data_IF_859114926607
#
_entry.id   IF_859114926607
#
_cell.length_a   1.000
_cell.length_b   1.000
_cell.length_c   1.000
_cell.angle_alpha   90.00
_cell.angle_beta   90.00
_cell.angle_gamma   90.00
#
_symmetry.space_group_name_H-M   'P 1'
#
loop_
_entity.id
_entity.type
_entity.pdbx_description
1 polymer ?
#
# COMPACT_ATOMS: atom_id res chain seq x y z
N UNK A 1 -2.64 -28.22 -4.26
CA UNK A 1 -1.70 -26.92 -4.58
C UNK A 1 -2.71 -25.87 -4.84
N UNK A 2 -2.81 -24.90 -4.04
CA UNK A 2 -3.54 -23.57 -4.42
C UNK A 2 -3.05 -22.83 -5.55
N UNK A 3 -3.96 -23.00 -6.59
CA UNK A 3 -3.38 -22.49 -7.61
C UNK A 3 -4.21 -20.49 -7.42
N UNK A 4 -3.14 -19.65 -6.71
CA UNK A 4 -3.43 -18.51 -6.97
C UNK A 4 -3.07 -17.57 -7.71
N UNK A 5 -3.64 -17.34 -8.92
CA UNK A 5 -3.16 -16.32 -9.85
C UNK A 5 -2.78 -15.19 -9.46
N UNK A 6 -1.67 -14.66 -9.52
CA UNK A 6 -1.14 -13.67 -9.39
C UNK A 6 -0.71 -12.25 -10.38
N UNK A 7 -1.48 -11.51 -9.93
CA UNK A 7 -1.14 -10.15 -11.32
C UNK A 7 0.31 -9.59 -11.59
N UNK A 8 0.51 -9.33 -12.51
CA UNK A 8 1.78 -8.58 -11.98
C UNK A 8 2.10 -7.30 -11.65
N UNK A 9 3.36 -6.93 -11.34
CA UNK A 9 3.49 -6.04 -10.01
C UNK A 9 2.93 -5.27 -10.49
N UNK A 10 2.38 -3.75 -9.88
CA UNK A 10 1.74 -2.86 -9.89
C UNK A 10 3.26 -1.92 -10.43
N UNK A 11 3.96 -1.91 -9.95
CA UNK A 11 5.04 -0.54 -10.05
C UNK A 11 5.88 -1.05 -11.35
N UNK A 12 6.20 -2.04 -11.53
CA UNK A 12 7.03 -2.57 -12.86
C UNK A 12 6.62 -2.86 -13.88
N UNK A 13 5.03 -3.62 -13.86
CA UNK A 13 4.63 -4.47 -14.65
C UNK A 13 5.34 -5.91 -14.66
N UNK A 14 6.32 -6.33 -13.69
CA UNK A 14 6.79 -7.35 -13.71
C UNK A 14 6.09 -8.91 -13.45
N UNK A 15 7.19 -10.05 -13.78
CA UNK A 15 6.20 -11.33 -13.02
C UNK A 15 6.32 -11.10 -11.81
N UNK A 16 5.00 -11.28 -10.81
CA UNK A 16 5.05 -12.07 -9.44
C UNK A 16 5.95 -13.18 -9.39
N UNK A 17 6.81 -13.17 -8.11
CA UNK A 17 7.21 -14.43 -7.88
C UNK A 17 6.16 -15.57 -7.22
N UNK A 18 6.16 -16.81 -6.51
CA UNK A 18 5.57 -17.37 -5.18
C UNK A 18 5.28 -16.65 -4.41
N UNK A 19 4.11 -17.22 -3.62
CA UNK A 19 4.12 -16.57 -2.31
C UNK A 19 4.47 -17.35 -1.35
N UNK A 20 5.28 -17.05 -0.68
CA UNK A 20 6.33 -17.62 0.24
C UNK A 20 5.27 -17.43 1.72
N UNK A 21 4.92 -18.53 2.26
CA UNK A 21 4.37 -18.32 3.54
C UNK A 21 5.23 -19.13 4.85
N UNK A 22 5.52 -18.01 5.75
CA UNK A 22 6.51 -18.31 7.12
C UNK A 22 5.40 -18.46 8.39
N UNK A 23 5.69 -19.54 9.27
CA UNK A 23 5.46 -19.02 10.93
C UNK A 23 6.02 -18.17 11.68
N UNK A 24 5.00 -17.33 12.06
CA UNK A 24 5.71 -16.60 12.86
C UNK A 24 5.04 -16.78 14.11
N UNK A 25 5.29 -17.33 15.20
CA UNK A 25 5.37 -17.39 16.42
C UNK A 25 3.94 -18.28 17.21
N UNK A 26 3.81 -18.81 18.11
CA UNK A 26 2.21 -19.01 18.51
C UNK A 26 1.43 -19.67 17.29
N UNK A 27 1.71 -20.25 16.73
CA UNK A 27 1.08 -21.34 15.43
C UNK A 27 0.16 -20.08 14.51
N UNK A 28 0.81 -18.98 14.12
CA UNK A 28 0.60 -17.74 13.35
C UNK A 28 1.33 -17.78 11.91
N UNK A 29 0.63 -17.25 10.78
CA UNK A 29 1.22 -17.61 9.88
C UNK A 29 1.42 -15.92 8.71
N UNK A 30 2.49 -15.97 8.39
CA UNK A 30 2.52 -14.65 7.20
C UNK A 30 2.81 -14.66 6.33
N UNK A 31 1.91 -14.18 5.30
CA UNK A 31 2.65 -14.39 3.53
C UNK A 31 3.31 -13.30 2.92
N UNK A 32 4.18 -13.66 2.42
CA UNK A 32 5.15 -12.61 1.26
C UNK A 32 5.18 -12.69 -0.21
N UNK A 33 5.03 -11.87 -0.78
CA UNK A 33 4.78 -11.54 -2.63
C UNK A 33 6.06 -11.50 -2.58
N UNK A 34 7.12 -11.61 -3.43
CA UNK A 34 8.27 -10.64 -4.13
C UNK A 34 7.91 -10.23 -5.59
N UNK A 35 8.11 -8.67 -6.22
CA UNK A 35 8.63 -9.03 -7.68
C UNK A 35 10.22 -9.22 -8.18
N UNK A 36 9.92 -9.94 -8.99
CA UNK A 36 11.39 -10.72 -9.64
C UNK A 36 11.80 -9.56 -10.85
N UNK A 37 11.02 -8.30 -10.38
CA UNK A 37 11.56 -7.40 -11.76
C UNK A 37 12.20 -5.82 -11.09
N UNK A 38 11.54 -5.63 -9.94
CA UNK A 38 11.98 -4.29 -9.60
C UNK A 38 12.20 -4.77 -8.05
N UNK A 39 12.35 -5.89 -6.97
CA UNK A 39 13.12 -6.29 -5.77
C UNK A 39 11.69 -5.70 -4.18
N UNK A 40 10.63 -4.99 -4.87
CA UNK A 40 9.43 -5.10 -4.14
C UNK A 40 9.16 -6.21 -3.57
N UNK A 41 8.66 -5.93 -2.20
CA UNK A 41 8.43 -7.12 -1.69
C UNK A 41 6.86 -6.86 -0.70
N UNK A 42 6.12 -7.56 -0.85
CA UNK A 42 4.44 -6.91 0.06
C UNK A 42 4.77 -8.69 1.04
N UNK A 43 4.69 -7.68 2.50
CA UNK A 43 3.99 -8.84 3.33
C UNK A 43 2.60 -8.56 4.09
N UNK A 44 2.42 -9.55 4.59
CA UNK A 44 0.91 -9.35 5.24
C UNK A 44 1.09 -8.24 6.34
N UNK A 45 0.76 -7.75 6.60
CA UNK A 45 0.52 -6.78 7.73
C UNK A 45 0.27 -7.26 8.81
N UNK A 46 -0.98 -8.24 9.32
CA UNK A 46 -0.77 -8.74 10.44
C UNK A 46 -1.18 -10.40 10.36
N UNK A 47 -0.33 -11.47 10.95
CA UNK A 47 0.00 -12.82 11.00
C UNK A 47 -1.92 -13.54 10.84
N UNK A 48 -1.66 -14.70 10.40
CA UNK A 48 -3.08 -15.07 10.54
C UNK A 48 -2.72 -16.41 11.18
N UNK A 49 -4.41 -17.14 11.27
CA UNK A 49 -4.31 -18.02 12.32
C UNK A 49 -4.40 -19.53 11.48
N UNK A 50 -4.07 -19.39 10.00
CA UNK A 50 -3.62 -20.77 9.63
C UNK A 50 -2.84 -20.30 7.82
N UNK A 51 -2.06 -20.92 7.45
CA UNK A 51 -0.92 -21.13 6.34
C UNK A 51 -2.17 -20.36 5.79
N UNK A 52 -3.19 -20.87 4.98
CA UNK A 52 -4.14 -20.97 3.57
C UNK A 52 -4.84 -19.28 3.92
N UNK A 53 -5.23 -19.31 4.82
CA UNK A 53 -5.31 -17.70 5.41
C UNK A 53 -4.33 -16.16 5.03
N UNK A 54 -2.76 -16.82 5.48
CA UNK A 54 -2.00 -15.74 5.09
C UNK A 54 -1.50 -15.75 3.48
N UNK A 55 -1.64 -17.21 3.09
CA UNK A 55 -1.33 -17.06 1.20
C UNK A 55 -2.66 -16.61 0.98
N UNK A 56 -4.24 -16.66 1.49
CA UNK A 56 -4.91 -15.78 0.52
C UNK A 56 -4.75 -14.86 0.53
N UNK A 57 -4.71 -14.16 2.02
CA UNK A 57 -4.52 -13.07 2.13
C UNK A 57 -3.84 -11.90 1.55
N UNK A 58 -2.44 -12.31 1.48
CA UNK A 58 -1.55 -11.63 1.05
C UNK A 58 -1.44 -11.50 -0.41
N UNK A 59 -1.68 -12.90 -1.57
CA UNK A 59 -2.36 -12.92 -2.58
C UNK A 59 -3.52 -11.81 -3.04
N UNK A 60 -4.70 -11.58 -2.16
CA UNK A 60 -5.73 -10.70 -2.28
C UNK A 60 -5.37 -9.19 -2.18
N UNK A 61 -4.00 -9.35 -1.43
CA UNK A 61 -3.43 -7.50 -1.71
C UNK A 61 -2.87 -7.44 -2.49
N UNK A 62 -2.07 -8.08 -2.82
CA UNK A 62 -1.17 -8.11 -4.02
C UNK A 62 -1.97 -7.77 -5.16
N UNK A 63 -3.23 -8.73 -5.49
CA UNK A 63 -4.33 -8.19 -6.47
C UNK A 63 -5.32 -7.06 -6.23
N UNK A 64 -5.25 -6.23 -5.18
CA UNK A 64 -5.48 -5.23 -5.27
C UNK A 64 -5.24 -4.20 -6.49
N UNK A 65 -6.45 -3.55 -7.27
CA UNK A 65 -6.14 -2.14 -7.41
C UNK A 65 -6.55 -1.16 -6.51
N UNK A 66 -5.42 -0.31 -6.89
CA UNK A 66 -5.66 1.00 -6.17
C UNK A 66 -7.02 1.36 -6.05
N UNK A 67 -7.99 2.14 -4.98
CA UNK A 67 -8.90 2.48 -5.29
C UNK A 67 -8.46 4.10 -5.45
N UNK A 68 -9.42 4.07 -7.26
CA UNK A 68 -8.93 5.43 -7.56
C UNK A 68 -9.78 6.28 -6.68
N UNK A 69 -8.89 6.59 -5.44
CA UNK A 69 -9.64 8.54 -4.93
C UNK A 69 -10.14 9.15 -6.07
N UNK A 70 -11.47 9.31 -5.78
CA UNK A 70 -11.73 9.85 -7.34
C UNK A 70 -11.63 11.22 -6.70
N UNK A 71 -10.83 12.02 -7.62
CA UNK A 71 -10.15 13.75 -7.62
C UNK A 71 -11.11 14.32 -6.76
N UNK A 72 -10.80 14.90 -5.69
CA UNK A 72 -10.59 16.23 -4.94
C UNK A 72 -9.15 16.43 -4.31
N UNK A 73 -8.43 17.14 -5.23
CA UNK A 73 -7.59 18.10 -5.11
C UNK A 73 -7.88 19.34 -4.57
N UNK A 74 -8.69 19.24 -3.58
CA UNK A 74 -9.45 21.01 -3.15
C UNK A 74 -8.03 22.10 -2.98
N UNK A 75 -7.88 22.96 -3.20
CA UNK A 75 -6.75 24.07 -3.34
C UNK A 75 -7.24 23.98 -1.67
N UNK A 76 -6.17 23.96 -0.95
CA UNK A 76 -5.90 24.27 0.33
C UNK A 76 -5.83 26.00 -0.09
N UNK A 77 -7.01 26.69 0.26
CA UNK A 77 -7.19 28.49 -0.01
C UNK A 77 -6.80 28.74 1.65
N UNK A 78 -5.59 28.98 1.97
CA UNK A 78 -5.07 29.28 3.12
C UNK A 78 -5.80 30.56 3.50
N UNK A 79 -6.39 30.90 4.75
CA UNK A 79 -6.82 32.11 5.17
C UNK A 79 -5.29 32.86 5.29
N UNK A 80 -5.53 33.84 4.53
CA UNK A 80 -4.39 35.29 4.69
C UNK A 80 -5.06 36.04 5.70
N UNK A 81 -4.61 36.01 7.01
CA UNK A 81 -5.47 36.75 7.92
C UNK A 81 -4.12 37.40 8.48
N UNK A 82 -4.24 38.96 7.49
CA UNK A 82 -3.46 39.83 8.38
C UNK A 82 -2.64 40.84 7.62
N UNK A 83 -3.35 41.00 6.39
CA UNK A 83 -2.66 42.35 5.96
C UNK A 83 -3.19 43.76 6.40
N UNK A 84 -4.06 44.02 7.25
CA UNK A 84 -4.27 45.26 7.75
C UNK A 84 -3.71 45.94 9.11
N UNK A 85 -2.59 46.78 8.63
CA UNK A 85 -2.94 48.10 10.12
C UNK A 85 -1.63 48.31 8.96
N UNK A 86 -1.53 49.65 8.63
CA UNK A 86 -2.23 51.53 9.49
C UNK A 86 -0.49 51.44 9.85
N UNK A 87 0.15 52.88 9.74
CA UNK A 87 -0.01 54.02 9.17
C UNK A 87 1.18 55.02 8.44
N UNK A 88 1.01 55.93 8.34
CA UNK A 88 1.79 57.29 8.03
C UNK A 88 2.94 57.71 8.69
N UNK A 89 3.99 58.19 8.40
CA UNK A 89 4.36 59.64 8.34
C UNK A 89 5.78 59.63 7.48
N UNK A 90 5.89 60.71 6.16
CA UNK A 90 6.58 61.00 5.23
C UNK A 90 6.29 62.57 6.11
N UNK A 91 7.84 63.30 6.37
CA UNK A 91 8.48 64.40 6.45
C UNK A 91 8.94 64.45 7.73
#
# INVERSE_FOLDING_TARGET
MFNLKLSPCKFCGGESQEVVVEKVGNARWAGVIHCGGCDISLNSTYAQDSEGKALETVAKQWNRTPQSNGTREQPIELPIHGAAGMLEHKS
#
